data_IF_209916473052
#
_entry.id   IF_209916473052
#
_cell.length_a   1.000
_cell.length_b   1.000
_cell.length_c   1.000
_cell.angle_alpha   90.00
_cell.angle_beta   90.00
_cell.angle_gamma   90.00
#
_symmetry.space_group_name_H-M   'P 1'
#
loop_
_entity.id
_entity.type
_entity.pdbx_description
1 polymer ?
#
# COMPACT_ATOMS: atom_id res chain seq x y z
N UNK A 1 1.90 26.57 17.63
CA UNK A 1 1.87 25.75 16.87
C UNK A 1 0.66 24.51 17.50
N UNK A 2 -0.13 24.48 16.65
CA UNK A 2 -1.57 23.60 17.48
C UNK A 2 -1.60 22.61 16.50
N UNK A 3 -1.22 21.18 16.79
CA UNK A 3 -1.29 20.06 16.30
C UNK A 3 -3.00 19.54 15.80
N UNK A 4 -3.52 19.64 14.07
CA UNK A 4 -4.92 19.21 14.03
C UNK A 4 -4.39 17.63 13.65
N UNK A 5 -5.34 16.99 14.82
CA UNK A 5 -5.28 15.68 14.13
C UNK A 5 -6.24 14.78 13.08
N UNK A 6 -7.22 16.16 12.90
CA UNK A 6 -7.72 15.98 11.62
C UNK A 6 -7.11 15.76 10.47
N UNK A 7 -6.37 16.84 10.13
CA UNK A 7 -5.80 17.48 9.17
C UNK A 7 -4.05 16.63 9.29
N UNK A 8 -3.77 15.95 10.10
CA UNK A 8 -2.99 14.80 10.07
C UNK A 8 -3.31 13.75 9.74
N UNK A 9 -4.91 13.23 9.73
CA UNK A 9 -5.01 12.06 9.17
C UNK A 9 -5.51 12.30 7.56
N UNK A 10 -5.93 13.40 7.08
CA UNK A 10 -6.15 14.00 5.69
C UNK A 10 -5.01 14.12 5.36
N UNK A 11 -3.64 14.55 6.16
CA UNK A 11 -2.45 13.92 4.96
C UNK A 11 -2.09 12.73 4.50
N UNK A 12 -2.31 12.14 5.80
CA UNK A 12 -1.86 10.54 5.52
C UNK A 12 -2.49 9.73 4.99
N UNK A 13 -3.88 10.33 4.52
CA UNK A 13 -5.17 9.44 3.50
C UNK A 13 -4.84 9.83 2.41
N UNK A 14 -3.96 10.59 2.07
CA UNK A 14 -3.69 11.43 0.69
C UNK A 14 -2.31 11.15 0.05
N UNK A 15 -1.78 10.29 0.80
CA UNK A 15 -0.48 9.37 0.03
C UNK A 15 -0.41 8.74 0.86
N UNK A 16 0.71 7.70 -0.15
CA UNK A 16 0.86 6.10 0.24
C UNK A 16 2.18 6.46 0.93
N UNK A 17 1.80 6.99 2.32
CA UNK A 17 2.92 7.03 3.63
C UNK A 17 3.37 6.02 4.05
N UNK A 18 2.33 5.19 4.24
CA UNK A 18 1.63 3.66 5.33
C UNK A 18 1.95 2.28 3.83
N UNK A 19 2.07 2.90 2.79
CA UNK A 19 2.66 1.49 1.70
C UNK A 19 3.42 0.09 2.50
N UNK A 20 4.71 0.53 3.21
CA UNK A 20 5.51 -0.32 4.16
C UNK A 20 4.55 -1.01 4.83
N UNK A 21 3.79 -0.58 5.25
CA UNK A 21 2.63 -1.68 6.44
C UNK A 21 2.22 -2.78 5.34
N UNK A 22 1.72 -2.79 3.80
CA UNK A 22 1.54 -3.85 3.95
C UNK A 22 1.86 -4.81 3.64
N UNK A 23 3.57 -4.78 3.30
CA UNK A 23 4.72 -6.17 3.62
C UNK A 23 5.09 -6.23 4.85
N UNK A 24 4.88 -5.03 5.57
CA UNK A 24 5.29 -6.01 7.10
C UNK A 24 3.86 -6.42 7.44
N UNK A 25 2.76 -6.36 7.20
CA UNK A 25 1.33 -7.51 7.45
C UNK A 25 1.28 -8.50 7.39
N UNK A 26 2.07 -8.49 5.52
CA UNK A 26 2.31 -10.06 4.95
C UNK A 26 3.16 -10.59 5.25
N UNK A 27 4.32 -10.19 5.83
CA UNK A 27 5.48 -11.38 6.45
C UNK A 27 4.78 -11.02 8.16
N UNK A 28 4.54 -10.16 8.60
CA UNK A 28 3.88 -10.61 9.86
C UNK A 28 3.08 -11.75 10.46
N UNK A 29 2.01 -11.77 9.53
CA UNK A 29 0.92 -12.73 9.50
C UNK A 29 0.83 -13.74 8.74
N UNK A 30 1.35 -13.65 7.73
CA UNK A 30 1.40 -14.73 6.67
C UNK A 30 3.01 -15.28 5.90
N UNK A 31 3.74 -14.92 7.25
CA UNK A 31 5.15 -14.96 6.34
C UNK A 31 5.84 -15.24 5.22
N UNK A 32 5.46 -14.42 4.52
CA UNK A 32 5.63 -13.81 3.25
C UNK A 32 6.88 -13.43 3.27
N UNK A 33 8.37 -13.65 2.84
CA UNK A 33 9.60 -12.43 2.38
C UNK A 33 9.24 -11.53 2.50
N UNK A 34 10.31 -10.66 3.08
CA UNK A 34 9.57 -8.97 3.06
C UNK A 34 9.65 -8.39 1.95
N UNK A 35 10.94 -9.12 1.30
CA UNK A 35 11.44 -8.94 -0.21
C UNK A 35 9.63 -8.46 -1.35
N UNK A 36 9.18 -9.41 -0.88
CA UNK A 36 7.97 -10.19 -2.00
C UNK A 36 7.03 -8.82 -1.86
N UNK A 37 6.73 -8.81 -0.40
CA UNK A 37 5.26 -8.18 0.31
C UNK A 37 5.88 -6.58 -0.37
N UNK A 38 7.27 -6.45 -0.21
CA UNK A 38 7.69 -4.67 -0.75
C UNK A 38 7.47 -4.58 -2.17
N UNK A 39 7.83 -5.79 -2.60
CA UNK A 39 7.87 -5.69 -4.05
C UNK A 39 6.14 -5.50 -4.80
N UNK A 40 5.44 -6.22 -3.78
CA UNK A 40 3.91 -6.14 -3.99
C UNK A 40 3.46 -4.78 -3.64
N UNK A 41 4.01 -4.06 -2.72
CA UNK A 41 3.66 -2.72 -2.10
C UNK A 41 3.97 -1.69 -3.01
N UNK A 42 4.88 -2.13 -3.59
CA UNK A 42 5.54 -0.92 -4.75
C UNK A 42 4.76 -1.01 -5.82
N UNK A 43 4.20 -2.26 -6.17
CA UNK A 43 3.47 -1.85 -7.61
C UNK A 43 1.67 -2.03 -7.07
N UNK A 44 1.15 -1.78 -6.42
CA UNK A 44 0.28 -1.29 -5.77
C UNK A 44 0.22 0.32 -5.67
N UNK A 45 1.63 1.19 -5.22
CA UNK A 45 1.85 2.33 -5.18
C UNK A 45 1.85 2.66 -6.93
N UNK A 46 2.35 2.16 -7.48
CA UNK A 46 2.99 2.74 -8.65
C UNK A 46 1.47 2.62 -9.47
N UNK A 47 0.70 1.99 -9.32
CA UNK A 47 -0.65 1.47 -10.06
C UNK A 47 -1.46 2.66 -9.57
N UNK A 48 -1.83 2.88 -8.09
CA UNK A 48 -2.45 4.21 -7.65
C UNK A 48 -2.08 5.33 -8.24
N UNK A 49 -0.86 5.40 -8.11
CA UNK A 49 -0.40 7.08 -8.72
C UNK A 49 -0.57 6.68 -10.00
N UNK A 50 -0.24 6.01 -11.11
CA UNK A 50 -0.82 6.48 -12.56
C UNK A 50 -2.64 6.22 -12.64
N UNK A 51 -2.91 5.86 -12.04
CA UNK A 51 -4.39 5.84 -11.74
C UNK A 51 -5.04 7.15 -10.64
N UNK A 52 -4.30 7.83 -10.52
CA UNK A 52 -5.09 9.17 -9.29
C UNK A 52 -5.82 8.04 -8.69
N UNK A 53 -5.29 7.40 -7.83
CA UNK A 53 -6.12 6.48 -7.16
C UNK A 53 -5.82 6.92 -5.35
N UNK A 54 -6.73 7.01 -4.38
CA UNK A 54 -5.87 6.92 -3.00
C UNK A 54 -5.99 5.90 -2.50
N UNK A 55 -5.30 5.83 -1.03
CA UNK A 55 -4.85 4.87 -0.31
C UNK A 55 -6.41 4.25 0.05
N UNK A 56 -7.79 5.25 0.46
CA UNK A 56 -8.87 4.62 0.59
C UNK A 56 -9.48 4.29 -0.23
N UNK A 57 -9.53 4.45 -0.94
CA UNK A 57 -10.52 4.09 -2.92
C UNK A 57 -9.36 2.93 -3.71
N UNK A 58 -8.59 2.27 -2.79
CA UNK A 58 -7.77 1.46 -3.62
C UNK A 58 -8.98 0.06 -3.91
N UNK A 59 -9.18 -0.34 -5.27
CA UNK A 59 -9.82 -1.49 -5.52
C UNK A 59 -9.07 -3.04 -4.92
N UNK A 60 -9.43 -3.43 -4.32
CA UNK A 60 -9.45 -4.77 -3.76
C UNK A 60 -8.74 -5.71 -4.91
N UNK A 61 -9.53 -5.62 -5.88
CA UNK A 61 -9.50 -6.78 -6.85
C UNK A 61 -8.27 -6.54 -7.57
N UNK A 62 -7.91 -5.09 -7.96
CA UNK A 62 -6.57 -4.79 -8.27
C UNK A 62 -5.07 -4.61 -7.34
N UNK A 63 -5.54 -5.16 -6.28
CA UNK A 63 -4.73 -5.51 -5.17
C UNK A 63 -4.13 -7.47 -5.57
N UNK A 64 -5.07 -8.28 -5.44
CA UNK A 64 -5.22 -8.92 -5.77
C UNK A 64 -4.26 -9.30 -7.26
N UNK A 65 -4.81 -8.97 -8.35
CA UNK A 65 -3.93 -9.18 -9.61
C UNK A 65 -2.76 -8.85 -9.10
N UNK A 66 -2.20 -7.22 -8.79
CA UNK A 66 -1.14 -7.39 -8.57
C UNK A 66 -0.23 -8.12 -7.42
N UNK A 67 -0.64 -8.78 -6.58
CA UNK A 67 0.02 -9.90 -5.84
C UNK A 67 0.12 -10.97 -6.73
N UNK A 68 -1.48 -11.33 -7.47
CA UNK A 68 -0.40 -12.62 -7.85
C UNK A 68 0.61 -12.33 -9.42
N UNK A 69 0.72 -11.28 -9.87
CA UNK A 69 1.66 -10.72 -10.51
C UNK A 69 3.11 -10.77 -10.46
N UNK A 70 3.30 -9.71 -9.24
CA UNK A 70 4.64 -10.01 -8.50
C UNK A 70 5.01 -10.91 -7.40
N UNK A 71 4.36 -12.69 -7.44
CA UNK A 71 4.48 -13.63 -7.24
C UNK A 71 4.94 -14.70 -8.53
N UNK A 72 5.56 -13.76 -9.65
CA UNK A 72 5.60 -14.69 -10.78
C UNK A 72 7.10 -14.74 -11.10
N UNK A 73 8.07 -13.83 -10.46
CA UNK A 73 9.57 -13.69 -10.41
C UNK A 73 10.24 -14.07 -9.30
#
# INVERSE_FOLDING_TARGET
MVISPDRALEELNSDWTASQELADVLMRKYKLPFRDGHHFASEVVTYAKTNNIKPLDFPYEQARRIYADALKD
#
